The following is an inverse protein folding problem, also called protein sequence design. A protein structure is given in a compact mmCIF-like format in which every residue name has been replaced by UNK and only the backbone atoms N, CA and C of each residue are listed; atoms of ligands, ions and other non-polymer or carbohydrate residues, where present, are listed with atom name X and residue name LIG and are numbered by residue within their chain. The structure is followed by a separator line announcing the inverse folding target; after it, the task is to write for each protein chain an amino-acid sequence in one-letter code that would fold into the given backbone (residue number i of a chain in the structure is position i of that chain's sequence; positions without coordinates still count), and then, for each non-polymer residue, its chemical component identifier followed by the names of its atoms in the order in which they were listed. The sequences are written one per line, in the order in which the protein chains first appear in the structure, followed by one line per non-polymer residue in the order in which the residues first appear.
data_IF_558925253963
#
_entry.id   IF_558925253963
#
_cell.length_a   1.000
_cell.length_b   1.000
_cell.length_c   1.000
_cell.angle_alpha   90.00
_cell.angle_beta   90.00
_cell.angle_gamma   90.00
#
_symmetry.space_group_name_H-M   'P 1'
#
loop_
_entity.id
_entity.type
_entity.pdbx_description
1 polymer ?
#
# COMPACT_ATOMS: atom_id res chain seq x y z
N UNK A 1 -56.53 14.53 50.18
CA UNK A 1 -56.14 15.23 49.70
C UNK A 1 -54.56 15.25 49.69
N UNK A 2 -53.12 14.71 48.61
CA UNK A 2 -52.17 15.53 48.71
C UNK A 2 -51.17 14.26 49.91
N UNK A 3 -50.83 13.42 49.75
CA UNK A 3 -49.75 12.60 50.33
C UNK A 3 -48.30 12.99 49.72
N UNK A 4 -47.35 13.57 50.41
CA UNK A 4 -46.17 14.43 50.51
C UNK A 4 -45.51 13.33 50.04
N UNK A 5 -45.00 13.35 48.57
CA UNK A 5 -43.84 12.59 47.88
C UNK A 5 -42.50 13.56 48.45
N UNK A 6 -41.57 12.10 49.38
CA UNK A 6 -40.72 12.48 49.67
C UNK A 6 -39.66 12.46 48.78
N UNK A 7 -39.13 13.76 47.84
CA UNK A 7 -37.73 13.49 47.04
C UNK A 7 -36.73 12.71 47.88
N UNK A 8 -36.46 11.71 47.64
CA UNK A 8 -35.33 10.95 47.62
C UNK A 8 -34.21 12.10 47.08
N UNK A 9 -33.73 12.48 47.86
CA UNK A 9 -32.50 13.02 47.24
C UNK A 9 -31.45 11.88 46.84
N UNK A 10 -31.13 11.74 45.59
CA UNK A 10 -30.12 11.14 45.19
C UNK A 10 -29.05 11.66 45.15
N UNK A 11 -28.38 11.87 46.21
CA UNK A 11 -27.09 12.65 46.31
C UNK A 11 -26.32 11.56 45.85
N UNK A 12 -26.44 12.21 44.21
CA UNK A 12 -25.19 11.76 43.32
C UNK A 12 -23.90 11.80 44.37
N UNK A 13 -22.88 10.87 44.50
CA UNK A 13 -21.83 10.36 44.62
C UNK A 13 -20.81 10.91 43.24
N UNK A 14 -21.39 12.31 43.11
CA UNK A 14 -20.09 12.64 42.14
C UNK A 14 -18.61 12.65 42.59
N UNK A 15 -17.65 11.89 42.94
CA UNK A 15 -16.60 11.44 43.22
C UNK A 15 -15.50 11.66 42.02
N UNK A 16 -15.61 13.20 42.48
CA UNK A 16 -14.74 14.15 41.41
C UNK A 16 -13.66 13.79 40.80
N UNK A 17 -13.06 12.91 39.87
CA UNK A 17 -11.50 13.08 39.69
C UNK A 17 -10.78 14.03 39.69
N UNK A 18 -9.51 13.67 40.56
CA UNK A 18 -8.68 14.74 41.08
C UNK A 18 -7.66 14.66 39.55
N UNK A 19 -7.64 16.39 39.40
CA UNK A 19 -6.74 16.92 38.75
C UNK A 19 -5.33 16.07 38.49
N UNK A 20 -4.73 15.74 39.57
CA UNK A 20 -3.71 14.98 39.13
C UNK A 20 -3.73 13.35 39.16
N UNK A 21 -4.85 13.29 38.99
CA UNK A 21 -5.00 11.24 38.36
C UNK A 21 -5.34 11.67 37.33
N UNK A 22 -5.67 13.05 36.40
CA UNK A 22 -5.89 13.04 34.62
C UNK A 22 -4.47 13.32 34.04
N UNK A 23 -3.68 14.37 34.85
CA UNK A 23 -2.57 14.66 34.82
C UNK A 23 -1.54 13.36 34.46
N UNK A 24 -1.46 12.23 35.46
CA UNK A 24 -1.18 11.02 35.56
C UNK A 24 -1.25 10.24 33.97
N UNK A 25 -2.27 10.44 33.57
CA UNK A 25 -2.93 9.61 32.42
C UNK A 25 -2.39 10.06 31.25
N UNK A 26 -2.44 11.28 31.14
CA UNK A 26 -2.14 12.32 30.07
C UNK A 26 -0.28 12.43 29.78
N UNK A 27 0.39 11.91 30.95
CA UNK A 27 1.94 11.79 31.23
C UNK A 27 2.47 10.70 30.41
N UNK A 28 1.41 9.46 30.70
CA UNK A 28 1.69 8.04 30.07
C UNK A 28 1.00 8.02 28.81
N UNK A 29 0.03 8.15 28.28
CA UNK A 29 -0.48 8.58 26.81
C UNK A 29 0.80 9.03 25.84
N UNK A 30 1.16 10.53 26.66
CA UNK A 30 1.89 11.20 25.55
C UNK A 30 3.88 10.07 25.59
N UNK A 31 4.11 9.55 26.44
CA UNK A 31 5.43 8.92 26.15
C UNK A 31 4.93 7.28 24.91
N UNK A 32 3.90 6.93 25.62
CA UNK A 32 3.90 5.79 24.59
C UNK A 32 2.70 6.56 23.11
N UNK A 33 2.13 7.19 23.12
CA UNK A 33 2.27 8.31 21.46
C UNK A 33 3.50 8.94 21.10
N UNK A 34 4.29 9.02 21.83
CA UNK A 34 5.90 9.64 21.21
C UNK A 34 6.45 8.43 20.60
N UNK A 35 6.36 7.03 20.52
CA UNK A 35 6.91 5.81 20.15
C UNK A 35 6.21 5.27 19.27
N UNK A 36 4.82 5.20 19.36
CA UNK A 36 3.82 4.73 18.43
C UNK A 36 3.64 5.38 17.19
N UNK A 37 3.15 6.76 17.07
CA UNK A 37 2.97 7.50 16.16
C UNK A 37 4.00 7.52 14.84
N UNK A 38 5.28 7.46 15.05
CA UNK A 38 6.48 6.97 14.21
C UNK A 38 6.50 5.49 13.34
N UNK A 39 6.42 5.09 14.55
CA UNK A 39 6.30 2.91 14.09
C UNK A 39 4.88 2.94 13.26
N UNK A 40 4.24 3.64 13.58
CA UNK A 40 2.75 3.40 12.90
C UNK A 40 2.80 3.82 11.45
N UNK A 41 3.29 5.42 11.33
CA UNK A 41 3.74 5.82 10.51
C UNK A 41 4.16 5.08 9.09
N UNK A 42 5.41 4.05 9.70
CA UNK A 42 6.47 3.72 9.18
C UNK A 42 5.70 2.84 8.46
N UNK A 43 4.61 2.00 9.24
CA UNK A 43 4.62 0.70 8.59
C UNK A 43 2.93 1.50 7.89
N UNK A 44 2.48 2.12 7.89
CA UNK A 44 1.38 2.21 6.91
C UNK A 44 1.95 2.87 5.94
N UNK A 45 3.01 3.37 5.31
CA UNK A 45 3.98 4.21 4.57
C UNK A 45 4.22 2.82 3.39
N UNK A 46 4.96 1.60 4.61
CA UNK A 46 5.32 0.16 3.73
C UNK A 46 4.09 -0.66 3.03
N UNK A 47 2.67 -0.66 4.08
CA UNK A 47 1.76 -0.90 3.15
C UNK A 47 1.26 -0.34 2.23
N UNK A 48 1.52 1.07 2.13
CA UNK A 48 0.67 1.76 1.00
C UNK A 48 1.77 1.83 0.01
N UNK A 49 3.14 1.61 -0.36
CA UNK A 49 4.12 1.02 -1.33
C UNK A 49 4.25 -0.10 -1.88
N UNK A 50 3.68 -1.06 -0.83
CA UNK A 50 3.29 -2.44 -1.03
C UNK A 50 2.05 -2.30 -2.16
N UNK A 51 1.48 -1.69 -1.43
CA UNK A 51 0.18 -1.91 -2.41
C UNK A 51 0.05 -1.34 -3.95
N UNK A 52 1.06 0.31 -4.20
CA UNK A 52 1.31 0.36 -5.34
C UNK A 52 1.98 -0.50 -6.24
N UNK A 53 3.27 -1.63 -5.56
CA UNK A 53 3.78 -2.49 -6.25
C UNK A 53 2.67 -3.24 -6.66
N UNK A 54 2.16 -4.02 -6.56
CA UNK A 54 0.95 -4.71 -6.01
C UNK A 54 -0.10 -4.70 -7.48
N UNK A 55 -0.73 -3.28 -7.29
CA UNK A 55 -1.42 -2.69 -8.41
C UNK A 55 -0.78 -3.11 -9.81
N UNK A 56 0.85 -2.52 -9.79
CA UNK A 56 1.44 -2.58 -10.86
C UNK A 56 1.70 -3.90 -11.45
N UNK A 57 2.30 -5.09 -10.52
CA UNK A 57 2.23 -6.33 -10.72
C UNK A 57 0.96 -7.10 -11.20
N UNK A 58 -0.43 -6.44 -10.84
CA UNK A 58 -1.57 -7.17 -11.37
C UNK A 58 -1.87 -5.94 -12.95
N UNK A 59 -1.49 -5.08 -12.99
CA UNK A 59 -1.81 -4.35 -14.28
C UNK A 59 -0.47 -4.94 -15.39
N UNK A 60 0.53 -5.46 -14.75
CA UNK A 60 0.98 -6.14 -15.75
C UNK A 60 0.80 -7.83 -16.20
N UNK A 61 0.35 -8.65 -15.40
CA UNK A 61 -0.15 -9.54 -15.67
C UNK A 61 -1.72 -9.58 -16.53
N UNK A 62 -2.19 -8.35 -15.95
CA UNK A 62 -3.57 -8.01 -16.96
C UNK A 62 -2.97 -7.89 -18.63
N UNK A 63 -2.05 -6.78 -18.21
CA UNK A 63 -1.53 -6.72 -20.02
C UNK A 63 -0.80 -8.03 -20.68
N UNK A 64 -0.67 -8.77 -20.00
CA UNK A 64 0.19 -9.77 -20.78
C UNK A 64 -0.82 -10.99 -21.65
N UNK A 65 -2.29 -11.31 -20.21
CA UNK A 65 -3.37 -11.33 -21.30
C UNK A 65 -3.84 -10.41 -22.46
N UNK A 66 -4.36 -9.27 -22.09
CA UNK A 66 -4.44 -8.54 -23.25
C UNK A 66 -3.61 -8.30 -24.50
N UNK A 67 -2.58 -8.50 -24.47
CA UNK A 67 -1.33 -8.88 -25.63
C UNK A 67 -1.68 -9.94 -26.06
N UNK A 68 -2.05 -11.03 -25.10
CA UNK A 68 -2.18 -12.35 -25.63
C UNK A 68 -3.74 -12.32 -26.16
N UNK A 69 -4.86 -11.58 -26.11
CA UNK A 69 -6.08 -11.76 -26.72
C UNK A 69 -6.19 -10.75 -28.17
N UNK A 70 -4.96 -10.20 -28.46
CA UNK A 70 -4.91 -9.22 -28.95
C UNK A 70 -5.61 -7.89 -28.94
N UNK A 71 -5.74 -6.77 -27.78
CA UNK A 71 -6.17 -5.79 -27.55
C UNK A 71 -4.97 -4.98 -27.36
N UNK A 72 -4.22 -5.48 -27.39
CA UNK A 72 -2.60 -4.15 -27.19
C UNK A 72 -2.33 -3.90 -28.81
N UNK A 73 -2.06 -2.94 -28.89
CA UNK A 73 -1.43 -2.26 -30.23
C UNK A 73 0.03 -2.12 -30.51
N UNK A 74 0.79 -2.72 -31.41
CA UNK A 74 2.41 -2.39 -31.25
C UNK A 74 3.08 -2.66 -30.35
N UNK A 75 3.15 -3.76 -29.41
CA UNK A 75 3.52 -4.02 -27.84
C UNK A 75 3.00 -3.02 -26.97
N UNK A 76 1.99 -2.31 -27.03
CA UNK A 76 2.00 -1.75 -26.13
C UNK A 76 0.07 -1.62 -25.36
N UNK A 77 0.42 -1.85 -23.99
CA UNK A 77 -1.01 -1.68 -23.96
C UNK A 77 -1.28 -0.43 -22.53
N UNK A 78 -2.42 0.49 -23.59
CA UNK A 78 -2.82 1.71 -22.49
C UNK A 78 -3.95 1.15 -21.70
N UNK A 79 -4.69 2.21 -20.67
CA UNK A 79 -5.45 2.47 -20.19
C UNK A 79 -7.14 1.65 -20.60
N UNK A 80 -7.00 2.38 -21.83
CA UNK A 80 -8.60 1.50 -22.76
C UNK A 80 -8.16 0.09 -22.84
N UNK A 81 -6.95 -0.57 -23.32
CA UNK A 81 -6.58 -2.12 -23.52
C UNK A 81 -6.66 -2.89 -22.28
N UNK A 82 -6.43 -1.87 -21.04
CA UNK A 82 -6.37 -2.95 -19.90
C UNK A 82 -7.42 -2.73 -19.16
N UNK A 83 -8.30 -1.79 -18.94
CA UNK A 83 -9.51 -1.99 -18.57
C UNK A 83 -10.34 -3.04 -18.32
N UNK A 84 -10.51 -3.95 -19.15
CA UNK A 84 -11.46 -5.33 -19.23
C UNK A 84 -10.66 -6.70 -18.50
N UNK A 85 -8.99 -6.11 -18.43
CA UNK A 85 -8.19 -7.68 -17.58
C UNK A 85 -7.68 -6.94 -16.36
N UNK A 86 -8.29 -5.76 -15.70
CA UNK A 86 -7.24 -5.28 -14.76
C UNK A 86 -8.24 -4.48 -13.38
N UNK A 87 -9.08 -5.01 -12.68
CA UNK A 87 -9.52 -4.73 -11.78
C UNK A 87 -9.39 -4.12 -10.69
N UNK A 88 -10.13 -3.16 -10.28
CA UNK A 88 -9.90 -2.25 -9.29
C UNK A 88 -8.79 -1.40 -9.09
N UNK A 89 -7.86 -1.04 -10.13
CA UNK A 89 -6.81 -0.02 -10.14
C UNK A 89 -7.39 1.56 -10.84
N UNK A 90 -6.74 2.18 -10.63
CA UNK A 90 -6.64 3.65 -11.71
C UNK A 90 -5.77 3.30 -12.73
N UNK A 91 -6.39 2.85 -13.87
CA UNK A 91 -5.36 2.88 -14.86
C UNK A 91 -4.99 4.49 -15.50
N UNK A 92 -5.87 5.46 -15.35
CA UNK A 92 -5.22 7.09 -15.70
C UNK A 92 -3.65 7.08 -16.27
N UNK A 93 -3.25 7.20 -17.53
CA UNK A 93 -1.83 7.53 -17.80
C UNK A 93 -0.80 6.12 -17.60
N UNK A 94 -1.88 4.70 -17.33
CA UNK A 94 -1.25 3.55 -17.25
C UNK A 94 -0.78 3.09 -18.83
N UNK A 95 0.74 2.66 -19.00
CA UNK A 95 1.05 2.38 -20.47
C UNK A 95 2.08 1.03 -19.74
N UNK A 96 1.59 -0.39 -20.60
CA UNK A 96 2.87 -1.23 -20.48
C UNK A 96 3.06 -1.33 -21.64
N UNK A 97 4.90 -1.99 -21.66
CA UNK A 97 5.08 -1.93 -23.33
C UNK A 97 6.11 -3.42 -22.83
N UNK A 98 5.61 -4.11 -24.14
CA UNK A 98 7.10 -5.31 -24.69
C UNK A 98 8.08 -4.90 -25.25
N UNK A 99 8.95 -5.15 -23.89
CA UNK A 99 10.34 -4.73 -24.99
C UNK A 99 11.15 -6.28 -25.13
N UNK A 100 11.65 -6.25 -25.86
CA UNK A 100 12.31 -7.30 -26.35
C UNK A 100 13.93 -8.43 -25.96
N UNK A 101 14.19 -7.17 -25.47
CA UNK A 101 15.68 -6.96 -24.70
C UNK A 101 14.99 -6.91 -23.17
N UNK A 102 14.40 -5.85 -22.53
CA UNK A 102 14.50 -5.85 -21.29
C UNK A 102 13.01 -6.61 -20.49
N UNK A 103 11.99 -7.29 -21.17
CA UNK A 103 11.06 -7.75 -20.87
C UNK A 103 9.92 -6.56 -20.86
N UNK A 104 8.88 -7.12 -19.72
CA UNK A 104 7.37 -6.13 -19.79
C UNK A 104 8.12 -4.90 -18.82
N UNK A 105 7.19 -3.78 -19.42
CA UNK A 105 7.44 -2.61 -18.64
C UNK A 105 6.68 -1.75 -18.39
N UNK A 106 5.76 -1.30 -17.04
CA UNK A 106 4.74 -0.69 -16.88
C UNK A 106 5.43 0.65 -16.26
N UNK A 107 4.73 1.51 -17.17
CA UNK A 107 4.75 3.02 -16.87
C UNK A 107 3.44 3.36 -15.73
N UNK A 108 3.54 3.45 -15.05
CA UNK A 108 2.40 3.46 -13.80
C UNK A 108 2.24 5.21 -12.92
N UNK A 109 1.90 6.18 -12.68
CA UNK A 109 1.99 7.20 -12.60
C UNK A 109 1.92 7.28 -10.63
N UNK A 110 1.31 6.22 -10.30
CA UNK A 110 1.24 5.89 -8.86
C UNK A 110 2.77 5.58 -8.34
N UNK A 111 3.32 5.24 -8.98
CA UNK A 111 4.95 4.92 -8.60
C UNK A 111 5.62 5.80 -8.06
N UNK A 112 5.29 7.31 -8.54
CA UNK A 112 5.53 8.56 -7.79
C UNK A 112 5.37 8.56 -6.09
N UNK A 113 4.05 8.24 -5.90
CA UNK A 113 3.68 8.26 -4.42
C UNK A 113 4.19 7.45 -3.47
N UNK A 114 5.02 6.41 -4.03
CA UNK A 114 6.12 5.82 -2.81
C UNK A 114 6.76 7.09 -2.10
N UNK A 115 6.92 6.37 -0.95
CA UNK A 115 7.82 7.03 -0.17
C UNK A 115 9.25 6.57 0.74
N UNK A 116 9.02 5.43 0.73
CA UNK A 116 10.40 4.60 0.96
C UNK A 116 11.17 4.22 -0.13
N UNK A 117 12.18 4.80 0.09
CA UNK A 117 13.63 4.66 -0.55
C UNK A 117 13.63 3.39 -1.50
N UNK A 118 13.62 2.16 -0.48
CA UNK A 118 13.65 0.80 -0.87
C UNK A 118 12.68 0.18 -2.20
N UNK A 119 11.45 1.31 -2.37
CA UNK A 119 10.88 1.18 -3.19
C UNK A 119 10.77 1.87 -4.48
N UNK A 120 11.58 2.91 -4.17
CA UNK A 120 11.29 3.59 -5.03
C UNK A 120 11.79 3.53 -6.62
N UNK A 121 10.78 3.64 -7.75
CA UNK A 121 10.95 3.49 -9.04
C UNK A 121 11.43 4.56 -9.96
N UNK A 122 12.41 4.69 -10.88
CA UNK A 122 12.72 5.64 -11.68
C UNK A 122 11.52 6.06 -12.45
N UNK A 123 11.18 6.92 -12.76
CA UNK A 123 10.57 7.83 -14.32
C UNK A 123 9.30 7.40 -14.07
N UNK A 124 8.78 7.05 -13.20
CA UNK A 124 7.39 6.01 -13.13
C UNK A 124 7.25 4.75 -13.63
N UNK A 125 8.49 3.59 -14.66
CA UNK A 125 8.56 3.39 -15.51
C UNK A 125 9.46 1.90 -14.53
N UNK A 126 8.84 0.41 -14.52
CA UNK A 126 9.23 -0.18 -13.53
C UNK A 126 9.58 -1.73 -14.95
N UNK A 127 10.44 -2.68 -14.82
CA UNK A 127 10.45 -3.93 -15.40
C UNK A 127 9.55 -4.91 -14.63
N UNK A 128 9.01 -5.63 -14.70
CA UNK A 128 8.77 -7.03 -14.13
C UNK A 128 9.15 -7.54 -12.90
N UNK A 129 10.80 -7.58 -13.54
CA UNK A 129 11.95 -8.21 -12.53
C UNK A 129 11.50 -6.91 -11.46
N UNK A 130 12.09 -6.08 -12.01
CA UNK A 130 12.08 -4.83 -10.99
C UNK A 130 10.77 -5.18 -9.52
N UNK A 131 9.68 -4.86 -10.30
CA UNK A 131 8.51 -5.27 -9.50
C UNK A 131 8.46 -6.21 -8.37
N UNK A 132 8.91 -7.49 -9.04
CA UNK A 132 8.71 -8.49 -8.32
C UNK A 132 10.00 -8.69 -7.08
N UNK A 133 11.18 -8.07 -7.77
CA UNK A 133 12.09 -8.29 -6.84
C UNK A 133 12.41 -7.46 -5.50
N UNK A 134 11.12 -6.33 -5.64
CA UNK A 134 10.91 -5.21 -4.63
C UNK A 134 9.81 -5.63 -3.63
N UNK A 135 8.71 -6.66 -4.27
CA UNK A 135 7.65 -7.05 -3.85
C UNK A 135 7.97 -8.29 -2.94
N UNK A 136 9.21 -9.20 -2.98
CA UNK A 136 9.53 -10.07 -2.53
C UNK A 136 10.69 -9.86 -1.46
N UNK A 137 11.29 -8.60 -1.84
CA UNK A 137 12.10 -7.60 -0.48
C UNK A 137 11.05 -7.43 0.08
N UNK A 138 9.94 -6.34 -0.10
CA UNK A 138 9.10 -6.55 0.65
C UNK A 138 8.22 -7.41 1.60
N UNK A 139 7.88 -8.12 1.03
CA UNK A 139 7.00 -9.78 2.24
C UNK A 139 7.82 -10.08 2.99
N UNK A 140 9.69 -9.97 2.89
CA UNK A 140 10.22 -10.53 3.79
C UNK A 140 10.68 -12.33 3.39
N UNK A 141 10.27 -12.65 1.85
CA UNK A 141 11.29 -13.21 1.42
C UNK A 141 12.70 -12.67 0.76
N UNK A 142 13.32 -13.71 0.79
CA UNK A 142 14.37 -12.82 -0.07
C UNK A 142 14.43 -13.41 -1.40
N UNK A 143 14.34 -12.80 -2.74
CA UNK A 143 14.28 -13.66 -3.88
C UNK A 143 15.37 -14.38 -4.25
N UNK A 144 14.95 -15.59 -4.20
CA UNK A 144 15.92 -16.68 -4.62
C UNK A 144 16.74 -16.24 -5.84
N UNK A 145 18.10 -16.40 -5.93
CA UNK A 145 19.04 -15.78 -6.81
C UNK A 145 18.49 -16.99 -8.39
N UNK A 146 18.09 -16.95 -9.14
CA UNK A 146 17.86 -17.61 -10.14
C UNK A 146 19.02 -17.75 -10.94
N UNK A 147 20.00 -18.29 -10.79
CA UNK A 147 21.34 -18.70 -11.36
C UNK A 147 21.17 -19.93 -12.22
N UNK A 148 20.20 -19.66 -13.27
CA UNK A 148 20.12 -21.07 -14.50
C UNK A 148 19.35 -20.48 -15.72
N UNK A 149 20.50 -19.61 -16.16
CA UNK A 149 20.77 -20.16 -17.64
C UNK A 149 21.45 -19.21 -18.52
N UNK A 150 23.16 -19.79 -18.17
CA UNK A 150 24.18 -19.57 -19.08
C UNK A 150 25.35 -20.35 -18.86
N UNK A 151 25.08 -21.76 -19.18
CA UNK A 151 25.72 -22.59 -19.88
C UNK A 151 25.13 -23.72 -20.06
N UNK A 152 24.57 -24.24 -21.63
CA UNK A 152 25.18 -25.31 -22.33
C UNK A 152 24.04 -25.24 -23.40
N UNK A 153 24.91 -24.58 -24.75
CA UNK A 153 25.50 -24.96 -26.30
C UNK A 153 26.64 -24.43 -26.45
#
# INVERSE_FOLDING_TARGET
MLKKWKNKKLLKNEKGLTLVELLAVIVILAIIAAIAVPAIGNIINKSKDRAILAEASNILAGAKIAYIDGACKENKCNDESLKPYVDGVDLAGTVVELNTTTGWEVTYPRLKDIKLTEFQVKDNKATEKEINDRLVKAGGEKPEDNKDTKGKE
#
